data_IF_375953344400
#
_entry.id   IF_375953344400
#
_cell.length_a   1.000
_cell.length_b   1.000
_cell.length_c   1.000
_cell.angle_alpha   90.00
_cell.angle_beta   90.00
_cell.angle_gamma   90.00
#
_symmetry.space_group_name_H-M   'P 1'
#
loop_
_entity.id
_entity.type
_entity.pdbx_description
1 polymer ?
#
# COMPACT_ATOMS: atom_id res chain seq x y z
N UNK A 1 3.85 8.07 -28.68
CA UNK A 1 4.99 8.69 -28.33
C UNK A 1 5.35 9.84 -27.50
N UNK A 2 5.23 11.15 -27.81
CA UNK A 2 5.72 12.72 -27.37
C UNK A 2 5.07 12.34 -25.66
N UNK A 3 4.26 12.02 -25.64
CA UNK A 3 3.64 11.90 -24.27
C UNK A 3 4.85 10.42 -23.35
N UNK A 4 4.99 9.45 -23.37
CA UNK A 4 5.68 8.59 -23.21
C UNK A 4 7.10 9.54 -23.31
N UNK A 5 8.09 9.99 -23.61
CA UNK A 5 9.12 10.55 -23.84
C UNK A 5 9.04 11.97 -22.30
N UNK A 6 8.15 12.33 -23.05
CA UNK A 6 7.55 13.83 -21.64
C UNK A 6 7.68 12.59 -20.47
N UNK A 7 6.45 12.20 -20.33
CA UNK A 7 6.74 11.41 -18.56
C UNK A 7 8.03 10.65 -18.34
N UNK A 8 8.60 9.80 -19.13
CA UNK A 8 9.75 9.56 -18.48
C UNK A 8 11.00 10.92 -18.69
N UNK A 9 11.14 11.90 -18.96
CA UNK A 9 11.60 13.19 -18.82
C UNK A 9 11.35 13.78 -17.56
N UNK A 10 10.14 13.68 -17.09
CA UNK A 10 9.50 14.57 -15.94
C UNK A 10 10.23 13.55 -14.56
N UNK A 11 9.89 11.94 -15.06
CA UNK A 11 10.51 11.17 -13.49
C UNK A 11 12.02 11.14 -13.76
N UNK A 12 12.69 11.27 -14.59
CA UNK A 12 13.98 11.12 -14.69
C UNK A 12 14.55 12.95 -13.62
N UNK A 13 13.73 14.07 -14.23
CA UNK A 13 14.15 15.47 -13.87
C UNK A 13 13.53 15.07 -12.03
N UNK A 14 12.62 14.18 -12.12
CA UNK A 14 12.36 14.34 -10.35
C UNK A 14 13.47 13.27 -9.69
N UNK A 15 13.91 12.54 -10.47
CA UNK A 15 14.38 11.43 -9.37
C UNK A 15 15.51 12.20 -9.06
N UNK A 16 16.00 13.05 -10.13
CA UNK A 16 17.24 14.04 -10.06
C UNK A 16 17.54 14.79 -9.00
N UNK A 17 16.71 15.52 -8.98
CA UNK A 17 16.45 16.41 -7.80
C UNK A 17 16.13 15.90 -6.35
N UNK A 18 15.15 14.83 -6.11
CA UNK A 18 14.80 13.84 -5.23
C UNK A 18 16.15 12.89 -4.34
N UNK A 19 16.87 11.95 -5.17
CA UNK A 19 17.70 11.41 -4.95
C UNK A 19 18.87 12.11 -4.47
N UNK A 20 19.18 13.05 -4.74
CA UNK A 20 20.68 13.65 -4.07
C UNK A 20 20.30 14.31 -2.44
N UNK A 21 18.87 14.98 -2.67
CA UNK A 21 18.38 15.85 -1.26
C UNK A 21 18.70 14.35 -0.35
N UNK A 22 17.62 13.33 -0.46
CA UNK A 22 17.51 12.17 0.24
C UNK A 22 18.74 11.62 0.73
N UNK A 23 19.95 11.53 -0.03
CA UNK A 23 21.42 10.82 -0.01
C UNK A 23 21.73 11.96 1.12
N UNK A 24 21.85 12.77 0.60
CA UNK A 24 22.41 14.51 1.60
C UNK A 24 22.06 14.35 3.19
N UNK A 25 20.37 13.89 3.24
CA UNK A 25 20.16 13.85 4.44
C UNK A 25 20.49 12.29 4.83
N UNK A 26 20.67 11.23 4.41
CA UNK A 26 21.03 10.06 5.03
C UNK A 26 22.61 10.41 5.44
N UNK A 27 23.15 11.27 4.40
CA UNK A 27 24.94 11.41 5.36
C UNK A 27 24.41 12.02 6.14
N UNK A 28 23.86 13.22 6.39
CA UNK A 28 23.77 14.11 7.59
C UNK A 28 23.38 12.96 8.79
N UNK A 29 22.57 12.74 8.55
CA UNK A 29 22.47 11.70 9.90
C UNK A 29 22.99 10.70 10.44
N UNK A 30 24.15 10.27 9.27
CA UNK A 30 25.02 9.17 9.79
C UNK A 30 26.05 10.13 10.42
N UNK A 31 26.24 11.23 9.68
CA UNK A 31 27.76 11.56 10.20
C UNK A 31 27.31 12.20 11.86
N UNK A 32 25.92 12.87 12.02
CA UNK A 32 25.78 13.46 13.22
C UNK A 32 25.28 12.47 14.15
N UNK A 33 25.20 11.21 13.72
CA UNK A 33 24.50 10.05 14.68
C UNK A 33 25.40 10.00 16.26
N UNK A 34 26.33 10.63 16.32
CA UNK A 34 26.79 10.40 17.56
C UNK A 34 26.42 12.05 18.61
N UNK A 35 26.27 12.85 17.76
CA UNK A 35 25.77 14.44 18.28
C UNK A 35 23.93 14.15 18.41
N UNK A 36 23.24 13.50 17.85
CA UNK A 36 21.97 12.84 18.15
C UNK A 36 21.99 11.54 19.56
N UNK A 37 22.85 11.12 19.68
CA UNK A 37 22.53 9.75 20.87
C UNK A 37 22.90 11.13 21.91
N UNK A 38 24.21 11.85 21.83
CA UNK A 38 24.21 13.34 22.99
C UNK A 38 23.12 13.30 23.63
N UNK A 39 22.89 14.60 22.50
CA UNK A 39 21.18 15.02 22.56
C UNK A 39 20.08 14.13 23.63
N UNK A 40 20.03 12.98 23.19
CA UNK A 40 19.05 12.04 23.81
C UNK A 40 19.19 11.84 24.86
N UNK A 41 20.72 11.58 25.64
CA UNK A 41 20.97 11.54 26.73
C UNK A 41 21.01 12.59 27.68
N UNK A 42 21.69 13.82 27.28
CA UNK A 42 21.50 15.11 27.42
C UNK A 42 19.64 15.36 27.89
N UNK A 43 19.05 14.76 27.41
CA UNK A 43 17.41 15.32 27.29
C UNK A 43 16.82 14.12 28.46
N UNK A 44 17.36 12.89 28.44
CA UNK A 44 16.82 11.93 29.64
C UNK A 44 17.35 12.60 31.12
N UNK A 45 18.96 13.14 30.63
CA UNK A 45 19.57 13.75 32.22
C UNK A 45 18.54 14.74 32.89
N UNK A 46 18.32 15.68 31.52
CA UNK A 46 17.89 17.07 32.10
C UNK A 46 16.00 17.07 32.67
N UNK A 47 15.69 16.35 31.88
CA UNK A 47 14.00 16.22 31.92
C UNK A 47 13.45 15.20 33.02
N UNK A 48 14.28 14.30 33.22
CA UNK A 48 13.94 12.92 34.40
C UNK A 48 15.22 13.18 35.65
N UNK A 49 15.32 14.08 35.77
CA UNK A 49 16.66 14.58 36.89
C UNK A 49 16.15 13.92 38.09
N UNK A 50 14.18 14.12 38.55
CA UNK A 50 13.85 13.99 39.83
C UNK A 50 14.16 12.19 39.79
N UNK A 51 13.73 11.81 39.19
CA UNK A 51 13.46 10.26 38.60
C UNK A 51 15.19 9.22 38.30
N UNK A 52 16.40 9.56 39.49
CA UNK A 52 17.51 9.00 39.30
C UNK A 52 17.34 7.42 38.86
N UNK A 53 16.77 6.33 39.65
CA UNK A 53 16.92 5.05 38.70
C UNK A 53 16.33 5.02 37.40
N UNK A 54 15.31 5.73 37.24
CA UNK A 54 14.54 5.66 35.43
C UNK A 54 15.80 6.20 34.95
N UNK A 55 16.82 7.18 35.00
CA UNK A 55 17.54 7.71 34.49
C UNK A 55 18.75 6.79 34.07
N UNK A 56 19.04 5.89 35.43
CA UNK A 56 19.66 4.92 35.26
C UNK A 56 19.61 3.94 34.09
N UNK A 57 18.30 3.50 34.56
CA UNK A 57 17.53 2.14 33.38
C UNK A 57 17.98 2.52 32.28
N UNK A 58 17.52 3.97 31.86
CA UNK A 58 17.48 4.39 30.49
C UNK A 58 18.68 4.59 29.85
N UNK A 59 19.66 5.02 30.79
CA UNK A 59 21.41 5.07 30.37
C UNK A 59 21.72 3.89 29.87
N UNK A 60 21.21 3.12 30.76
CA UNK A 60 21.75 1.50 30.55
C UNK A 60 21.09 1.31 28.75
N UNK A 61 20.35 1.60 28.97
CA UNK A 61 19.61 0.76 27.49
C UNK A 61 20.26 1.64 26.49
N UNK A 62 20.39 2.84 26.43
CA UNK A 62 20.80 3.72 25.81
C UNK A 62 22.09 3.68 25.03
N UNK A 63 22.78 2.99 25.66
CA UNK A 63 24.48 2.68 26.29
C UNK A 63 24.22 1.31 24.57
N UNK A 64 23.33 0.45 24.56
CA UNK A 64 22.96 -1.13 24.11
C UNK A 64 22.75 -0.67 22.89
N UNK A 65 21.75 0.46 22.47
CA UNK A 65 21.04 1.25 21.36
C UNK A 65 21.76 2.34 20.76
N UNK A 66 22.51 2.82 21.42
CA UNK A 66 24.02 3.89 20.82
C UNK A 66 25.07 2.36 20.23
N UNK A 67 25.24 1.47 20.49
CA UNK A 67 26.53 0.46 20.22
C UNK A 67 25.70 -0.25 18.83
N UNK A 68 24.44 -0.38 18.94
CA UNK A 68 23.52 -0.71 17.85
C UNK A 68 23.74 0.27 16.49
N UNK A 69 23.49 1.42 16.73
CA UNK A 69 23.36 2.21 15.99
C UNK A 69 24.34 2.87 15.05
N UNK A 70 25.49 2.34 16.28
CA UNK A 70 26.89 3.06 15.14
C UNK A 70 27.60 2.33 14.65
N UNK A 71 26.94 0.78 15.16
CA UNK A 71 27.27 -0.62 13.87
C UNK A 71 26.44 -0.72 12.90
N UNK A 72 25.63 0.30 12.86
CA UNK A 72 25.09 0.06 11.72
C UNK A 72 25.05 1.19 10.79
N UNK A 73 25.45 2.55 11.63
CA UNK A 73 25.83 3.48 10.39
C UNK A 73 26.93 3.41 9.70
N UNK A 74 28.24 2.47 10.49
CA UNK A 74 29.35 1.97 10.32
C UNK A 74 29.20 1.22 9.25
N UNK A 75 28.14 0.18 8.96
CA UNK A 75 27.82 -0.71 7.76
C UNK A 75 27.28 -0.40 6.69
N UNK A 76 26.22 0.67 7.19
CA UNK A 76 25.72 1.25 6.10
C UNK A 76 26.44 2.81 5.21
N UNK A 77 27.15 3.67 5.72
CA UNK A 77 27.76 4.58 5.17
C UNK A 77 28.69 4.04 4.24
N UNK A 78 29.59 3.05 4.05
CA UNK A 78 30.31 2.84 2.91
C UNK A 78 29.17 2.34 1.31
N UNK A 79 27.75 1.66 2.12
CA UNK A 79 27.36 1.38 1.12
C UNK A 79 26.40 2.38 0.50
N UNK A 80 26.09 3.85 1.19
CA UNK A 80 25.33 4.63 0.67
C UNK A 80 26.53 5.42 0.03
N UNK A 81 27.52 5.55 0.81
CA UNK A 81 28.70 6.37 -0.08
C UNK A 81 29.04 5.29 -1.43
N UNK A 82 28.92 4.18 -1.96
CA UNK A 82 29.20 3.31 -2.78
C UNK A 82 27.75 3.57 -4.26
N UNK A 83 26.76 3.55 -3.20
CA UNK A 83 25.51 4.21 -4.00
C UNK A 83 25.85 5.51 -4.81
N UNK A 84 26.20 6.42 -3.45
CA UNK A 84 26.06 7.91 -4.15
C UNK A 84 27.21 8.31 -5.09
N UNK A 85 28.62 7.37 -5.29
CA UNK A 85 29.11 7.56 -5.99
C UNK A 85 28.82 7.10 -7.32
N UNK A 86 28.03 5.74 -7.18
CA UNK A 86 27.73 4.83 -8.94
C UNK A 86 27.07 5.97 -8.89
N UNK A 87 26.08 6.52 -8.53
CA UNK A 87 25.15 7.91 -8.95
C UNK A 87 25.74 8.93 -9.50
N UNK A 88 26.86 9.32 -9.10
CA UNK A 88 27.80 10.63 -9.51
C UNK A 88 28.31 9.77 -10.39
N UNK A 89 28.84 8.56 -10.32
CA UNK A 89 30.33 8.22 -11.53
C UNK A 89 28.88 7.07 -12.63
N UNK A 90 27.57 7.41 -12.63
CA UNK A 90 26.47 6.98 -13.26
C UNK A 90 26.20 7.37 -14.41
N UNK A 91 26.93 8.71 -14.62
CA UNK A 91 27.33 8.72 -16.15
C UNK A 91 27.98 7.45 -16.92
N UNK A 92 28.65 6.75 -16.38
CA UNK A 92 29.73 5.46 -16.75
C UNK A 92 28.72 4.24 -16.87
N UNK A 93 28.40 4.28 -15.46
CA UNK A 93 27.37 3.24 -15.16
C UNK A 93 26.02 3.31 -15.87
N UNK A 94 25.54 3.91 -16.39
CA UNK A 94 24.36 4.32 -17.16
C UNK A 94 23.90 3.79 -18.92
N UNK A 95 25.64 4.09 -18.87
CA UNK A 95 25.91 3.29 -20.17
C UNK A 95 25.99 2.16 -20.30
N UNK A 96 26.20 0.98 -19.50
CA UNK A 96 25.69 -0.44 -19.18
C UNK A 96 24.66 -0.26 -19.07
N UNK A 97 23.86 0.22 -18.05
CA UNK A 97 22.02 -0.09 -17.88
C UNK A 97 21.54 0.54 -18.84
N UNK A 98 21.92 1.53 -19.68
CA UNK A 98 21.40 2.41 -20.56
C UNK A 98 20.94 1.50 -21.97
N UNK A 99 21.68 0.24 -22.09
CA UNK A 99 21.34 -0.65 -23.22
C UNK A 99 20.55 -1.79 -22.87
N UNK A 100 20.26 -2.11 -21.26
CA UNK A 100 19.50 -3.03 -21.06
C UNK A 100 18.04 -2.15 -20.87
N UNK A 101 18.23 -1.16 -20.35
CA UNK A 101 16.97 0.70 -20.15
C UNK A 101 16.65 0.22 -21.75
N UNK A 102 17.16 0.62 -22.62
CA UNK A 102 16.85 0.95 -24.06
C UNK A 102 16.07 -0.24 -24.55
N UNK A 103 17.07 -1.23 -24.70
CA UNK A 103 16.52 -2.88 -24.90
C UNK A 103 14.67 -2.95 -24.71
N UNK A 104 15.03 -2.75 -22.95
CA UNK A 104 13.43 -2.60 -22.70
C UNK A 104 12.15 -1.85 -23.10
N UNK A 105 13.32 -0.75 -22.70
CA UNK A 105 12.41 0.80 -23.70
C UNK A 105 11.78 0.12 -25.19
N UNK A 106 12.33 -0.55 -26.00
CA UNK A 106 12.15 -0.44 -27.57
C UNK A 106 11.12 -1.97 -27.29
N UNK A 107 11.09 -3.07 -26.21
CA UNK A 107 10.18 -3.82 -26.28
C UNK A 107 8.83 -3.13 -25.69
N UNK A 108 8.93 -2.69 -24.67
CA UNK A 108 8.05 -1.91 -23.92
C UNK A 108 7.10 -1.07 -25.36
N UNK A 109 8.12 -0.41 -25.76
CA UNK A 109 7.48 0.75 -27.17
C UNK A 109 6.49 -0.21 -28.08
N UNK A 110 6.92 -1.19 -28.67
CA UNK A 110 7.12 -1.78 -29.70
C UNK A 110 5.66 -2.88 -29.19
N UNK A 111 5.64 -3.36 -27.65
CA UNK A 111 4.19 -4.08 -27.24
C UNK A 111 2.90 -2.75 -27.20
N UNK A 112 3.63 -2.09 -26.89
CA UNK A 112 2.44 -0.60 -26.47
C UNK A 112 1.62 -0.35 -27.83
N UNK A 113 2.69 -0.39 -28.85
CA UNK A 113 1.92 -0.15 -29.96
C UNK A 113 1.21 -1.18 -31.10
N UNK A 114 1.89 -2.19 -30.79
CA UNK A 114 1.31 -3.37 -31.41
C UNK A 114 0.42 -4.13 -30.14
N UNK A 115 -0.42 -3.51 -29.15
CA UNK A 115 -1.17 -3.95 -28.00
C UNK A 115 -2.34 -4.53 -28.78
N UNK A 116 -2.91 -4.07 -29.53
CA UNK A 116 -4.24 -4.19 -30.41
C UNK A 116 -3.93 -6.20 -30.58
N UNK A 117 -2.80 -6.18 -31.40
CA UNK A 117 -2.23 -7.13 -32.36
C UNK A 117 -2.09 -8.47 -31.13
N UNK A 118 -1.14 -7.76 -30.25
CA UNK A 118 -0.95 -9.36 -29.26
C UNK A 118 -2.43 -9.61 -28.00
N UNK A 119 -3.08 -8.44 -27.84
CA UNK A 119 -4.63 -8.84 -28.25
C UNK A 119 -5.27 -10.08 -28.66
N UNK A 120 -5.38 -9.75 -29.60
CA UNK A 120 -6.15 -9.85 -30.51
C UNK A 120 -5.68 -11.61 -31.00
N UNK A 121 -3.90 -11.54 -30.92
CA UNK A 121 -3.47 -13.04 -30.92
C UNK A 121 -3.69 -13.97 -29.53
N UNK A 122 -3.62 -13.56 -28.34
CA UNK A 122 -4.02 -14.05 -27.21
C UNK A 122 -5.49 -14.74 -27.35
N UNK A 123 -6.48 -13.33 -27.67
CA UNK A 123 -8.14 -14.13 -27.87
C UNK A 123 -8.32 -15.69 -28.87
N UNK A 124 -7.13 -15.54 -30.48
CA UNK A 124 -7.74 -15.92 -30.86
C UNK A 124 -6.92 -17.23 -30.44
N UNK A 125 -5.54 -17.54 -29.56
CA UNK A 125 -4.87 -18.85 -29.06
C UNK A 125 -6.22 -19.26 -28.42
N UNK A 126 -6.74 -18.42 -27.01
CA UNK A 126 -7.40 -19.28 -26.22
C UNK A 126 -9.41 -19.71 -27.03
N UNK A 127 -9.52 -19.27 -28.00
CA UNK A 127 -10.95 -19.96 -28.76
C UNK A 127 -10.20 -20.45 -29.59
N UNK A 128 -9.25 -20.71 -29.67
CA UNK A 128 -8.88 -22.23 -30.65
C UNK A 128 -8.74 -23.53 -29.41
N UNK A 129 -8.19 -23.38 -28.14
CA UNK A 129 -8.09 -24.17 -27.05
C UNK A 129 -9.00 -24.33 -26.45
N UNK A 130 -10.33 -23.61 -26.04
CA UNK A 130 -11.34 -23.62 -25.00
C UNK A 130 -12.69 -23.13 -26.10
N UNK A 131 -14.06 -24.23 -25.57
CA UNK A 131 -15.32 -23.79 -25.99
C UNK A 131 -15.32 -22.52 -26.11
N UNK A 132 -16.29 -21.79 -26.93
CA UNK A 132 -16.71 -20.61 -27.34
C UNK A 132 -17.26 -19.70 -25.33
N UNK A 133 -18.03 -20.85 -24.40
CA UNK A 133 -18.78 -20.26 -23.39
C UNK A 133 -18.04 -20.61 -22.50
N UNK A 134 -16.54 -20.96 -22.85
CA UNK A 134 -15.29 -20.79 -21.46
C UNK A 134 -14.41 -19.86 -21.70
N UNK A 135 -14.50 -19.46 -23.38
CA UNK A 135 -13.56 -18.45 -23.49
C UNK A 135 -14.20 -17.25 -23.45
N UNK A 136 -15.79 -17.30 -23.88
CA UNK A 136 -16.24 -15.90 -23.12
C UNK A 136 -16.12 -15.33 -21.90
N UNK A 137 -16.39 -16.14 -21.02
CA UNK A 137 -15.88 -16.12 -19.75
C UNK A 137 -14.94 -15.43 -19.49
N UNK A 138 -13.71 -16.23 -19.66
CA UNK A 138 -12.70 -15.88 -19.22
C UNK A 138 -12.23 -14.12 -19.91
N UNK A 139 -12.75 -13.84 -21.03
CA UNK A 139 -12.78 -12.80 -21.76
C UNK A 139 -13.31 -11.79 -20.60
N UNK A 140 -14.29 -11.96 -20.39
CA UNK A 140 -15.19 -11.11 -19.67
C UNK A 140 -14.70 -11.20 -17.83
N UNK A 141 -13.73 -12.09 -18.13
CA UNK A 141 -13.11 -11.88 -16.53
C UNK A 141 -11.53 -11.21 -16.81
N UNK A 142 -11.18 -11.00 -17.80
CA UNK A 142 -10.05 -10.62 -18.00
C UNK A 142 -10.12 -8.79 -18.01
N UNK A 143 -11.19 -8.50 -18.77
CA UNK A 143 -11.37 -7.24 -18.82
C UNK A 143 -12.05 -6.55 -17.11
N UNK A 144 -12.53 -7.64 -16.49
CA UNK A 144 -13.02 -7.09 -15.88
C UNK A 144 -11.45 -6.74 -14.84
N UNK A 145 -10.60 -8.22 -14.76
CA UNK A 145 -9.97 -8.22 -13.93
C UNK A 145 -8.28 -6.66 -14.45
N UNK A 146 -8.26 -6.51 -15.68
CA UNK A 146 -7.48 -5.08 -16.22
C UNK A 146 -8.41 -3.89 -15.40
N UNK A 147 -9.44 -3.91 -15.53
CA UNK A 147 -9.86 -2.36 -15.29
C UNK A 147 -9.72 -2.69 -13.66
N UNK A 148 -10.04 -3.01 -12.72
CA UNK A 148 -9.95 -3.22 -11.37
C UNK A 148 -8.35 -2.78 -10.77
N UNK A 149 -7.12 -4.19 -11.52
CA UNK A 149 -5.54 -3.41 -11.34
C UNK A 149 -5.45 -2.08 -11.96
N UNK A 150 -5.65 -1.76 -13.34
CA UNK A 150 -5.58 -1.03 -13.64
C UNK A 150 -5.96 0.54 -12.99
N UNK A 151 -7.07 0.60 -12.26
CA UNK A 151 -7.65 1.83 -11.06
C UNK A 151 -6.74 1.80 -9.54
N UNK A 152 -6.65 0.43 -9.04
CA UNK A 152 -5.96 -0.09 -8.12
C UNK A 152 -4.86 0.84 -8.22
N UNK A 153 -3.84 0.09 -9.29
CA UNK A 153 -2.36 0.74 -9.51
C UNK A 153 -2.65 2.05 -9.89
N UNK A 154 -2.92 2.54 -11.10
CA UNK A 154 -3.04 4.22 -11.52
C UNK A 154 -3.69 4.91 -9.74
N UNK A 155 -4.61 4.77 -9.39
CA UNK A 155 -5.08 5.40 -8.56
C UNK A 155 -4.08 5.03 -7.22
N UNK A 156 -3.23 4.13 -6.95
CA UNK A 156 -2.66 4.37 -5.46
C UNK A 156 -1.63 4.66 -5.92
N UNK A 157 -0.64 4.66 -7.11
CA UNK A 157 0.06 5.35 -7.09
C UNK A 157 -0.23 6.98 -7.22
N UNK A 158 -1.29 7.64 -7.56
CA UNK A 158 -1.53 8.75 -7.76
C UNK A 158 -1.82 9.36 -6.29
N UNK A 159 -2.31 8.60 -5.41
CA UNK A 159 -2.74 9.06 -4.07
C UNK A 159 -1.45 8.87 -3.16
N UNK A 160 -0.78 8.14 -3.72
CA UNK A 160 0.72 8.01 -2.59
C UNK A 160 1.42 9.72 -3.35
N UNK A 161 2.03 9.61 -4.56
CA UNK A 161 2.37 10.63 -4.81
C UNK A 161 1.81 11.94 -4.42
N UNK A 162 0.20 12.70 -4.08
CA UNK A 162 -0.26 13.44 -3.24
C UNK A 162 0.18 13.83 -1.95
N UNK A 163 -0.18 12.27 -1.42
CA UNK A 163 -0.36 12.19 0.26
C UNK A 163 1.53 12.83 0.32
N UNK A 164 2.99 12.21 -0.99
CA UNK A 164 3.89 12.69 -0.41
C UNK A 164 4.44 14.11 -0.39
N UNK A 165 3.84 14.73 -1.66
CA UNK A 165 4.13 16.05 -1.84
C UNK A 165 3.07 16.76 -0.52
N UNK A 166 1.83 16.35 -0.40
CA UNK A 166 0.80 17.21 0.63
C UNK A 166 2.11 17.38 2.27
N UNK A 167 2.49 16.11 2.35
CA UNK A 167 3.69 16.08 3.20
C UNK A 167 5.14 16.99 3.55
N UNK A 168 5.27 17.02 1.61
CA UNK A 168 6.89 17.73 1.73
C UNK A 168 6.06 19.24 1.75
N UNK A 169 4.91 19.72 1.60
CA UNK A 169 4.74 21.06 1.35
C UNK A 169 4.78 21.22 2.82
N UNK A 170 3.68 20.44 3.37
CA UNK A 170 3.25 20.83 5.14
C UNK A 170 4.44 20.92 5.83
N UNK A 171 5.66 19.61 5.66
CA UNK A 171 6.83 20.00 6.52
C UNK A 171 7.72 20.85 6.44
N UNK A 172 7.75 21.76 5.17
CA UNK A 172 8.88 23.09 4.96
C UNK A 172 7.97 24.37 5.54
N UNK A 173 6.71 24.18 5.32
CA UNK A 173 5.93 25.28 6.10
C UNK A 173 5.84 25.26 7.40
N UNK A 174 5.90 24.28 8.07
CA UNK A 174 5.93 23.83 9.86
C UNK A 174 7.92 24.17 9.74
N UNK A 175 8.76 24.11 8.87
CA UNK A 175 10.24 24.39 8.90
C UNK A 175 10.74 22.51 9.88
N UNK A 176 10.11 22.11 9.74
CA UNK A 176 10.77 20.70 9.76
C UNK A 176 11.52 20.01 9.27
N UNK A 177 12.88 19.62 9.78
CA UNK A 177 14.12 19.05 9.30
C UNK A 177 13.84 18.07 8.68
N UNK A 178 14.45 17.53 7.73
CA UNK A 178 14.10 15.97 6.81
C UNK A 178 12.93 16.02 5.84
N UNK A 179 12.53 17.01 5.72
CA UNK A 179 11.32 17.20 4.84
C UNK A 179 11.45 16.52 3.49
N UNK A 180 12.40 16.88 3.23
CA UNK A 180 12.49 15.56 1.99
C UNK A 180 12.34 13.95 1.70
N UNK A 181 13.34 13.68 3.19
CA UNK A 181 13.64 12.21 2.98
C UNK A 181 12.39 11.95 3.79
N UNK A 182 11.81 12.47 4.61
CA UNK A 182 10.23 12.22 5.08
C UNK A 182 9.03 11.65 4.54
N UNK A 183 9.20 13.18 3.55
CA UNK A 183 8.18 13.17 2.45
C UNK A 183 7.92 12.13 1.60
N UNK A 184 9.02 11.61 0.98
CA UNK A 184 9.57 10.37 0.27
C UNK A 184 9.33 8.99 0.73
N UNK A 185 10.01 9.23 2.56
CA UNK A 185 9.58 7.66 2.85
C UNK A 185 7.99 7.09 2.76
N UNK A 186 7.52 8.30 3.78
CA UNK A 186 5.93 8.74 3.69
C UNK A 186 5.57 8.36 2.41
N UNK A 187 5.59 9.49 1.17
CA UNK A 187 5.00 8.67 -0.36
C UNK A 187 5.05 7.23 -0.77
N UNK A 188 6.06 7.25 -0.45
CA UNK A 188 6.84 6.07 -1.16
C UNK A 188 6.01 4.13 -0.37
N UNK A 189 5.84 4.89 0.88
CA UNK A 189 5.11 3.62 1.88
C UNK A 189 3.95 3.86 1.80
N UNK A 190 3.36 4.75 1.59
CA UNK A 190 1.60 5.08 1.56
C UNK A 190 1.52 4.26 0.32
N UNK A 191 2.08 4.14 -0.76
CA UNK A 191 1.75 2.62 -2.07
C UNK A 191 1.18 1.08 -1.18
N UNK A 192 1.71 0.98 0.06
CA UNK A 192 1.22 -0.32 0.70
C UNK A 192 -0.05 0.54 1.76
N UNK A 193 -1.26 -0.92 0.81
CA UNK A 193 -2.54 -0.04 1.89
C UNK A 193 -2.38 -0.76 3.41
N UNK A 194 -2.94 0.59 4.18
CA UNK A 194 -3.24 0.37 5.68
C UNK A 194 -1.63 -0.14 5.91
N UNK A 195 -0.72 -0.37 5.55
CA UNK A 195 0.56 -0.52 6.48
C UNK A 195 1.68 0.48 6.06
N UNK A 196 1.16 1.34 5.11
CA UNK A 196 2.23 2.22 3.97
C UNK A 196 2.36 3.46 5.20
N UNK A 197 1.14 4.14 6.05
CA UNK A 197 1.17 5.30 6.55
C UNK A 197 1.90 4.53 7.58
N UNK A 198 2.31 3.71 8.80
CA UNK A 198 2.71 2.98 9.79
C UNK A 198 4.37 3.22 9.68
N UNK A 199 4.30 2.29 8.17
CA UNK A 199 5.84 2.47 8.08
C UNK A 199 6.10 3.57 7.40
N UNK A 200 6.07 4.31 7.27
CA UNK A 200 6.68 5.74 6.52
C UNK A 200 6.97 6.90 7.83
N UNK A 201 5.78 6.76 8.92
CA UNK A 201 5.10 7.44 10.12
C UNK A 201 6.48 7.13 10.82
N UNK A 202 6.36 5.67 11.47
CA UNK A 202 6.90 5.54 12.76
C UNK A 202 8.41 5.48 12.99
N UNK A 203 9.13 5.39 11.47
CA UNK A 203 10.74 5.36 11.90
C UNK A 203 10.99 7.10 11.11
N UNK A 204 10.03 7.91 10.60
CA UNK A 204 10.35 9.50 10.44
C UNK A 204 10.30 9.52 11.74
N UNK A 205 9.28 9.84 12.58
CA UNK A 205 8.82 10.10 13.89
C UNK A 205 10.05 9.68 14.99
N UNK A 206 10.36 8.40 14.69
CA UNK A 206 12.08 8.09 15.62
C UNK A 206 13.10 9.36 14.94
N UNK A 207 13.23 9.72 13.56
CA UNK A 207 14.29 10.43 13.31
C UNK A 207 14.34 11.40 13.62
N UNK A 208 13.02 12.35 13.25
CA UNK A 208 12.93 13.72 14.48
C UNK A 208 13.08 13.53 15.79
N UNK A 209 12.62 12.52 16.30
CA UNK A 209 12.45 12.42 18.01
C UNK A 209 14.15 12.39 18.50
N UNK A 210 14.87 11.64 17.55
CA UNK A 210 15.84 11.65 17.69
C UNK A 210 17.59 13.04 17.28
N UNK A 211 16.99 13.68 16.24
CA UNK A 211 17.23 15.13 15.68
C UNK A 211 17.15 15.95 16.42
N UNK A 212 15.73 16.11 16.52
CA UNK A 212 15.28 17.23 16.87
C UNK A 212 13.37 17.10 17.73
N UNK A 213 13.83 16.84 18.84
CA UNK A 213 12.83 16.56 19.69
C UNK A 213 11.72 16.96 19.86
N UNK A 214 11.77 18.70 19.80
CA UNK A 214 10.60 19.58 19.74
C UNK A 214 10.05 19.72 18.48
N UNK A 215 10.47 19.13 17.52
CA UNK A 215 9.66 18.41 16.00
C UNK A 215 9.04 17.37 16.01
N UNK A 216 9.22 16.47 17.22
CA UNK A 216 8.43 15.39 16.77
C UNK A 216 6.90 14.94 16.96
N UNK A 217 6.32 15.86 18.16
CA UNK A 217 5.13 16.31 18.10
C UNK A 217 4.52 17.23 17.29
N UNK A 218 4.69 18.00 16.77
CA UNK A 218 3.98 18.78 15.37
C UNK A 218 3.96 18.24 14.27
N UNK A 219 5.29 17.07 14.00
CA UNK A 219 5.04 15.97 12.71
C UNK A 219 4.00 14.84 13.14
N UNK A 220 3.84 14.53 14.34
CA UNK A 220 3.18 13.30 14.33
C UNK A 220 1.33 14.06 14.56
N UNK A 221 0.93 15.14 14.73
CA UNK A 221 -0.31 15.63 14.31
C UNK A 221 -0.61 15.97 13.15
N UNK A 222 0.82 16.30 12.15
CA UNK A 222 0.84 16.64 11.00
C UNK A 222 0.48 15.44 10.31
N UNK A 223 1.31 13.88 10.58
CA UNK A 223 1.00 12.93 10.05
C UNK A 223 -0.42 12.11 9.82
N UNK A 224 -1.10 12.36 11.36
CA UNK A 224 -2.04 12.07 11.61
C UNK A 224 -3.65 12.85 11.21
N UNK A 225 -3.27 14.02 10.94
CA UNK A 225 -3.95 15.15 9.97
C UNK A 225 -4.15 14.54 8.15
N UNK A 226 -2.73 14.69 7.88
CA UNK A 226 -2.74 13.50 6.25
C UNK A 226 -3.32 12.49 6.51
N UNK A 227 -3.06 11.60 7.33
CA UNK A 227 -3.44 9.76 7.25
C UNK A 227 -4.93 9.86 7.26
N UNK A 228 -6.08 11.16 8.28
CA UNK A 228 -7.12 11.31 8.12
C UNK A 228 -7.60 12.03 6.88
N UNK A 229 -7.39 12.71 6.23
CA UNK A 229 -7.44 13.34 5.20
C UNK A 229 -7.43 12.59 3.62
N UNK A 230 -6.36 11.02 4.39
CA UNK A 230 -6.00 10.40 3.11
C UNK A 230 -6.98 9.42 3.10
N UNK A 231 -7.13 8.72 4.33
CA UNK A 231 -7.94 7.61 4.50
C UNK A 231 -9.91 8.16 4.61
N UNK A 232 -10.58 9.45 4.43
CA UNK A 232 -11.83 10.15 4.36
C UNK A 232 -11.76 10.67 3.31
N UNK A 233 -10.87 11.28 2.24
CA UNK A 233 -11.32 12.10 1.31
C UNK A 233 -10.59 11.34 0.13
N UNK A 234 -9.41 11.55 0.16
CA UNK A 234 -8.15 11.38 -1.00
C UNK A 234 -8.64 10.03 -1.04
N UNK A 235 -8.25 8.98 -0.73
CA UNK A 235 -8.14 7.47 -1.07
C UNK A 235 -9.60 6.96 -1.34
N UNK A 236 -10.83 7.37 -0.94
CA UNK A 236 -12.61 7.37 -1.45
C UNK A 236 -12.59 7.86 -2.85
N UNK A 237 -11.62 9.12 -3.15
CA UNK A 237 -11.85 9.65 -4.07
C UNK A 237 -11.21 9.42 -5.24
N UNK A 238 -10.18 8.52 -4.86
CA UNK A 238 -9.02 8.37 -6.33
C UNK A 238 -9.28 6.84 -6.12
N UNK A 239 -9.74 6.06 -5.32
CA UNK A 239 -9.59 4.70 -5.27
C UNK A 239 -11.13 4.07 -5.59
N UNK A 240 -11.98 4.80 -5.09
CA UNK A 240 -13.24 4.48 -5.19
C UNK A 240 -13.57 2.57 -4.34
N UNK A 241 -14.27 1.96 -5.18
CA UNK A 241 -14.71 0.88 -4.76
C UNK A 241 -13.89 0.23 -5.57
N UNK A 242 -12.76 0.45 -6.32
CA UNK A 242 -11.72 -0.79 -7.12
C UNK A 242 -10.84 -1.58 -6.92
N UNK A 243 -11.47 -2.32 -5.49
CA UNK A 243 -10.84 -3.65 -5.46
C UNK A 243 -11.96 -4.52 -5.43
N UNK A 244 -13.30 -3.85 -5.24
CA UNK A 244 -14.15 -4.73 -4.06
C UNK A 244 -13.67 -6.18 -3.59
N UNK A 245 -12.75 -5.68 -2.54
CA UNK A 245 -12.33 -6.38 -1.61
C UNK A 245 -12.81 -6.18 -0.65
N UNK A 246 -13.41 -7.22 0.62
CA UNK A 246 -13.62 -7.07 2.27
C UNK A 246 -11.86 -6.41 2.65
N UNK A 247 -11.85 -5.61 3.88
CA UNK A 247 -10.29 -5.17 4.13
C UNK A 247 -9.55 -6.10 4.92
N UNK A 248 -10.55 -7.35 5.68
CA UNK A 248 -9.67 -8.70 5.35
C UNK A 248 -9.18 -9.51 4.87
N UNK A 249 -9.58 -9.27 3.93
CA UNK A 249 -8.92 -10.07 2.45
C UNK A 249 -7.91 -9.42 1.83
N UNK A 250 -8.02 -7.94 1.96
CA UNK A 250 -6.61 -7.19 1.97
C UNK A 250 -5.22 -6.91 2.53
N UNK A 251 -6.06 -7.49 4.01
CA UNK A 251 -4.76 -7.79 4.91
C UNK A 251 -3.93 -9.32 4.98
N UNK A 252 -4.81 -10.40 4.21
CA UNK A 252 -4.15 -11.14 4.24
C UNK A 252 -3.56 -11.29 2.74
N UNK A 253 -4.19 -10.47 1.54
CA UNK A 253 -3.07 -10.17 0.78
C UNK A 253 -1.75 -9.70 0.52
N UNK A 254 -1.67 -8.33 1.35
CA UNK A 254 -0.46 -8.15 1.60
C UNK A 254 0.73 -9.15 2.66
N UNK A 255 -0.19 -9.60 3.39
CA UNK A 255 0.48 -10.27 4.23
C UNK A 255 1.22 -11.52 3.13
N UNK A 256 0.49 -12.47 2.38
CA UNK A 256 0.94 -13.56 1.46
C UNK A 256 1.87 -13.15 0.56
N UNK A 257 0.63 -11.70 -0.12
CA UNK A 257 1.92 -11.04 -1.54
C UNK A 257 3.73 -10.84 -0.45
N UNK A 258 3.20 -9.93 0.46
CA UNK A 258 4.61 -9.86 1.09
C UNK A 258 5.68 -10.51 1.51
N UNK A 259 5.33 -11.41 1.85
CA UNK A 259 5.76 -12.86 2.15
C UNK A 259 6.43 -13.45 1.12
N UNK A 260 5.47 -13.93 0.32
CA UNK A 260 6.48 -14.28 -0.93
C UNK A 260 7.32 -13.45 -1.91
N UNK A 261 6.93 -12.37 -2.20
CA UNK A 261 7.79 -11.27 -3.02
C UNK A 261 8.53 -10.12 -2.52
N UNK A 262 8.00 -9.34 -1.00
CA UNK A 262 8.75 -8.41 -0.61
C UNK A 262 7.65 -7.65 -1.06
N UNK A 263 8.39 -6.60 -1.06
CA UNK A 263 7.76 -5.15 -1.31
C UNK A 263 6.82 -5.24 -2.63
N UNK A 264 7.39 -5.31 -3.34
CA UNK A 264 6.59 -5.97 -4.65
C UNK A 264 5.07 -6.74 -4.32
N UNK A 265 5.36 -7.61 -4.03
CA UNK A 265 4.42 -8.75 -3.41
C UNK A 265 3.36 -7.66 -2.83
N UNK A 266 3.30 -7.10 -1.45
CA UNK A 266 2.49 -6.38 -0.64
C UNK A 266 1.60 -5.03 -1.22
N UNK A 267 2.43 -4.53 -2.55
CA UNK A 267 1.85 -3.62 -3.73
C UNK A 267 0.74 -4.16 -4.57
N UNK A 268 1.16 -5.75 -5.01
CA UNK A 268 1.31 -6.43 -6.41
C UNK A 268 -0.42 -7.44 -5.58
N UNK A 269 0.23 -7.58 -4.42
CA UNK A 269 -0.91 -8.71 -3.68
C UNK A 269 -2.01 -8.55 -3.70
N UNK A 270 -2.40 -7.40 -3.20
CA UNK A 270 -4.13 -7.07 -3.45
C UNK A 270 -5.18 -6.93 -4.99
N UNK A 271 -4.41 -6.50 -5.88
CA UNK A 271 -5.16 -6.75 -7.11
C UNK A 271 -5.44 -8.06 -7.38
N UNK A 272 -4.14 -8.34 -7.50
CA UNK A 272 -3.88 -10.14 -7.83
C UNK A 272 -4.73 -10.87 -6.44
N UNK A 273 -5.09 -10.68 -5.48
CA UNK A 273 -5.97 -11.30 -4.67
C UNK A 273 -7.38 -11.02 -5.15
N UNK A 274 -7.88 -9.54 -5.39
CA UNK A 274 -9.35 -9.32 -5.59
C UNK A 274 -9.59 -10.06 -6.79
N UNK A 275 -8.49 -10.00 -7.88
CA UNK A 275 -8.94 -11.11 -8.92
C UNK A 275 -9.35 -12.63 -8.92
N UNK A 276 -8.28 -13.39 -7.79
CA UNK A 276 -8.54 -14.53 -7.26
C UNK A 276 -10.27 -14.78 -6.53
N UNK A 277 -10.23 -13.82 -5.95
CA UNK A 277 -11.56 -13.35 -5.14
C UNK A 277 -12.76 -13.01 -5.86
N UNK A 278 -12.58 -12.20 -6.69
CA UNK A 278 -13.88 -12.04 -7.81
C UNK A 278 -13.99 -13.41 -8.43
N UNK A 279 -13.15 -14.44 -8.77
CA UNK A 279 -13.44 -15.68 -9.73
C UNK A 279 -14.11 -16.55 -8.72
N UNK A 280 -13.73 -16.72 -7.86
CA UNK A 280 -14.00 -17.63 -6.35
C UNK A 280 -15.70 -17.08 -6.41
N UNK A 281 -16.21 -15.73 -6.29
CA UNK A 281 -16.96 -15.52 -5.75
C UNK A 281 -18.30 -15.47 -7.17
N UNK A 282 -17.59 -15.56 -8.29
CA UNK A 282 -18.61 -16.07 -9.60
C UNK A 282 -18.76 -17.49 -9.48
N UNK A 283 -17.76 -17.92 -9.24
CA UNK A 283 -17.45 -19.59 -9.51
C UNK A 283 -18.68 -19.96 -8.45
N UNK A 284 -18.94 -19.71 -7.06
CA UNK A 284 -19.28 -20.33 -6.03
C UNK A 284 -20.83 -19.70 -6.04
N UNK A 285 -21.39 -18.41 -7.16
CA UNK A 285 -22.47 -17.93 -7.07
C UNK A 285 -23.32 -18.86 -8.39
N UNK A 286 -22.47 -19.14 -9.70
CA UNK A 286 -23.21 -20.10 -10.36
C UNK A 286 -23.14 -21.40 -9.93
N UNK A 287 -22.55 -21.93 -9.20
CA UNK A 287 -22.82 -23.30 -8.57
C UNK A 287 -24.03 -22.97 -7.56
N UNK A 288 -24.29 -21.87 -6.72
CA UNK A 288 -25.41 -21.86 -6.13
C UNK A 288 -26.90 -21.81 -7.22
N UNK A 289 -27.17 -20.88 -8.03
CA UNK A 289 -27.74 -20.87 -9.18
C UNK A 289 -27.90 -21.99 -10.06
N UNK A 290 -27.27 -23.03 -10.15
CA UNK A 290 -27.30 -23.99 -10.70
C UNK A 290 -28.29 -25.00 -9.93
N UNK A 291 -28.02 -24.99 -8.42
CA UNK A 291 -28.97 -25.59 -7.00
C UNK A 291 -30.05 -24.86 -6.67
N UNK A 292 -30.29 -23.64 -7.79
CA UNK A 292 -31.71 -23.50 -7.50
C UNK A 292 -31.80 -22.47 -5.82
N UNK A 293 -30.50 -22.43 -5.74
CA UNK A 293 -29.95 -21.35 -4.12
C UNK A 293 -29.88 -20.04 -4.66
N UNK A 294 -30.06 -19.21 -3.26
CA UNK A 294 -29.36 -16.99 -3.67
C UNK A 294 -28.31 -17.68 -3.44
N UNK A 295 -27.36 -16.51 -4.37
CA UNK A 295 -26.48 -16.10 -4.93
C UNK A 295 -25.89 -15.37 -3.31
N UNK A 296 -27.09 -14.59 -2.88
CA UNK A 296 -26.75 -13.35 -1.95
C UNK A 296 -26.25 -14.32 -0.26
N UNK A 297 -24.89 -13.40 -0.14
CA UNK A 297 -24.65 -13.65 1.29
C UNK A 297 -25.33 -14.08 2.17
N UNK A 298 -26.42 -12.69 1.95
CA UNK A 298 -27.20 -12.15 3.32
C UNK A 298 -28.20 -13.31 3.58
N UNK A 299 -28.74 -14.12 2.82
CA UNK A 299 -29.37 -15.31 3.26
C UNK A 299 -28.84 -16.33 4.01
N UNK A 300 -27.45 -16.52 4.06
CA UNK A 300 -26.80 -17.37 4.94
C UNK A 300 -26.54 -16.83 6.36
N UNK A 301 -26.95 -15.84 6.58
CA UNK A 301 -26.37 -14.97 8.35
C UNK A 301 -27.15 -16.10 8.89
N UNK A 302 -26.96 -16.63 10.11
CA UNK A 302 -27.67 -17.06 10.96
C UNK A 302 -28.93 -16.25 11.66
N UNK A 303 -30.13 -16.75 10.97
CA UNK A 303 -31.51 -15.90 12.10
C UNK A 303 -30.73 -15.71 13.39
N UNK A 304 -31.23 -14.41 14.38
CA UNK A 304 -31.15 -14.40 15.74
C UNK A 304 -32.47 -15.32 16.07
N UNK A 305 -31.88 -15.70 17.18
CA UNK A 305 -33.20 -16.93 17.60
C UNK A 305 -34.63 -16.07 18.03
N UNK A 306 -34.80 -14.69 18.25
CA UNK A 306 -35.48 -14.10 18.49
C UNK A 306 -36.71 -13.69 17.49
N UNK A 307 -36.11 -13.70 16.21
CA UNK A 307 -36.42 -13.64 14.70
C UNK A 307 -37.16 -14.86 14.29
N UNK A 308 -36.43 -16.29 14.39
CA UNK A 308 -36.80 -17.44 14.66
C UNK A 308 -38.31 -17.86 15.41
N UNK A 309 -38.32 -17.33 16.20
CA UNK A 309 -39.37 -17.70 17.07
C UNK A 309 -40.54 -17.13 16.58
N UNK A 310 -40.61 -15.68 16.43
CA UNK A 310 -41.84 -15.17 15.53
C UNK A 310 -42.16 -15.48 13.88
N UNK A 311 -41.20 -15.74 13.39
CA UNK A 311 -40.85 -16.50 11.91
C UNK A 311 -41.87 -17.86 12.12
N UNK A 312 -42.15 -18.63 13.69
CA UNK A 312 -42.42 -20.09 13.39
C UNK A 312 -44.00 -19.67 14.10
N UNK A 313 -44.21 -18.56 14.87
CA UNK A 313 -45.17 -18.30 15.77
C UNK A 313 -46.30 -18.20 14.79
N UNK A 314 -45.62 -17.12 13.23
CA UNK A 314 -46.19 -16.41 12.30
C UNK A 314 -46.87 -17.74 11.07
N UNK A 315 -45.96 -18.38 10.98
CA UNK A 315 -46.32 -19.68 10.11
C UNK A 315 -46.85 -20.68 11.31
N UNK A 316 -47.24 -20.98 11.88
CA UNK A 316 -48.07 -21.84 13.58
C UNK A 316 -49.48 -20.67 12.96
N UNK A 317 -49.93 -18.99 12.81
CA UNK A 317 -50.82 -19.08 13.26
C UNK A 317 -51.36 -19.10 11.62
N UNK A 318 -50.94 -18.92 10.87
CA UNK A 318 -51.45 -18.92 9.27
C UNK A 318 -51.89 -20.53 8.52
N UNK A 319 -51.20 -21.36 9.83
CA UNK A 319 -51.98 -22.73 9.33
C UNK A 319 -53.15 -23.11 10.16
N UNK A 320 -52.83 -22.60 11.11
CA UNK A 320 -54.19 -22.23 12.18
C UNK A 320 -55.47 -22.05 11.18
N UNK A 321 -55.27 -20.82 10.79
CA UNK A 321 -56.28 -19.61 10.40
C UNK A 321 -56.77 -20.75 8.97
N UNK A 322 -55.95 -21.56 8.42
CA UNK A 322 -56.31 -22.25 7.28
C UNK A 322 -57.28 -23.60 7.52
N UNK A 323 -57.07 -23.98 8.52
CA UNK A 323 -57.34 -25.35 9.18
C UNK A 323 -59.06 -24.65 9.86
N UNK A 324 -59.52 -23.46 10.62
CA UNK A 324 -60.26 -23.31 10.73
C UNK A 324 -61.21 -22.77 9.39
N UNK A 325 -60.91 -22.08 8.31
CA UNK A 325 -61.54 -21.86 7.15
C UNK A 325 -62.04 -22.74 6.60
N UNK A 326 -61.34 -24.51 6.52
CA UNK A 326 -61.56 -25.47 6.43
C UNK A 326 -63.26 -25.89 7.01
N UNK A 327 -62.99 -25.95 8.44
CA UNK A 327 -63.91 -26.76 9.12
C UNK A 327 -65.78 -25.69 9.00
N UNK A 328 -65.29 -24.26 9.00
CA UNK A 328 -66.38 -23.71 8.53
C UNK A 328 -67.41 -23.35 7.49
N UNK A 329 -66.52 -24.61 6.21
CA UNK A 329 -67.38 -24.94 4.80
C UNK A 329 -67.62 -26.30 4.43
N UNK A 330 -67.68 -26.59 6.33
CA UNK A 330 -68.48 -28.46 6.63
C UNK A 330 -69.99 -27.85 6.92
#
# INVERSE_FOLDING_TARGET
MLAIIFGIAVICTLVAIIVPQVLDSLMNIFNNAQNYMNNIYNWVNTTLAEYPEIVTYLNNQLNDIQSAVLTAVNNLIPKVGDWAVKLKDGAVGLLAGLKDFIIGFIVAVYLLLDKEKFLAQGKKLMTAIFPQKICHNMLRAFRKTNNSLNGFINGKILDSFIIGMICFVAMKLMKLEYSVLISVIVGVTNVIPFFGPFIGAIPSALLLLISEPSQTIPFVILIVAIQQFDGNILGPYILGDSTGLPAFWVMVAIFLGGGLFGFAGMVLGVPIFAVIYAFAQEFIENLLKKKGLSPDTADYYPVPAAENEHKLSIGIFEKLKKVNVKNDKK
#
